data_IF_503157636837
#
_entry.id   IF_503157636837
#
_cell.length_a   1.000
_cell.length_b   1.000
_cell.length_c   1.000
_cell.angle_alpha   90.00
_cell.angle_beta   90.00
_cell.angle_gamma   90.00
#
_symmetry.space_group_name_H-M   'P 1'
#
loop_
_entity.id
_entity.type
_entity.pdbx_description
1 polymer ?
#
# COMPACT_ATOMS: atom_id res chain seq x y z
N UNK A 1 -19.89 -0.03 -7.05
CA UNK A 1 -18.25 -0.67 -7.11
C UNK A 1 -18.12 -1.44 -6.14
N UNK A 2 -18.74 -2.61 -5.98
CA UNK A 2 -18.30 -3.60 -5.33
C UNK A 2 -16.51 -3.88 -4.53
N UNK A 3 -16.71 -3.28 -3.48
CA UNK A 3 -15.71 -3.14 -2.15
C UNK A 3 -14.90 -4.81 -2.25
N UNK A 4 -13.88 -5.09 -2.93
CA UNK A 4 -13.71 -6.46 -2.87
C UNK A 4 -11.91 -6.39 -2.24
N UNK A 5 -11.46 -7.50 -1.60
CA UNK A 5 -10.03 -7.40 -0.87
C UNK A 5 -9.50 -8.52 -1.34
N UNK A 6 -8.09 -8.65 -1.83
CA UNK A 6 -7.15 -8.97 -2.32
C UNK A 6 -5.78 -8.75 -1.43
N UNK A 7 -5.02 -9.88 -0.91
CA UNK A 7 -3.94 -10.11 -0.46
C UNK A 7 -2.83 -9.14 -1.57
N UNK A 8 -1.78 -8.49 -0.64
CA UNK A 8 -0.52 -7.82 -1.22
C UNK A 8 0.00 -9.41 -1.80
N UNK A 9 0.94 -9.18 -3.07
CA UNK A 9 1.39 -9.81 -3.77
C UNK A 9 2.72 -10.32 -3.01
N UNK A 10 3.50 -11.76 -2.99
CA UNK A 10 4.98 -12.05 -1.84
C UNK A 10 5.85 -11.48 -2.97
N UNK A 11 5.18 -11.57 -4.46
CA UNK A 11 6.84 -10.45 -5.19
C UNK A 11 6.28 -9.97 -6.32
N UNK A 12 6.74 -8.66 -6.40
CA UNK A 12 6.00 -7.63 -7.28
C UNK A 12 7.12 -7.78 -8.64
N UNK A 13 8.55 -8.03 -8.20
CA UNK A 13 9.36 -7.96 -9.50
C UNK A 13 9.78 -9.41 -9.71
N UNK A 14 10.34 -9.70 -11.13
CA UNK A 14 11.02 -10.07 -12.13
C UNK A 14 11.92 -10.04 -13.38
N UNK A 15 13.25 -9.99 -12.70
CA UNK A 15 14.14 -9.69 -13.62
C UNK A 15 13.96 -7.98 -13.94
N UNK A 16 13.53 -7.54 -15.07
CA UNK A 16 13.54 -6.16 -15.15
C UNK A 16 12.36 -5.62 -14.92
N UNK A 17 11.59 -6.63 -14.83
CA UNK A 17 9.31 -5.99 -14.64
C UNK A 17 9.48 -5.88 -13.47
N UNK A 18 8.75 -4.64 -12.92
CA UNK A 18 7.98 -3.99 -11.48
C UNK A 18 6.51 -4.45 -11.89
N UNK A 19 5.78 -4.60 -11.17
CA UNK A 19 4.33 -4.16 -11.26
C UNK A 19 4.38 -3.39 -9.59
N UNK A 20 2.76 -2.56 -9.97
CA UNK A 20 3.12 -1.19 -9.33
C UNK A 20 1.50 -1.45 -8.82
N UNK A 21 0.87 -0.17 -7.86
CA UNK A 21 -0.07 -0.22 -7.79
C UNK A 21 -1.20 -1.18 -7.78
N UNK A 22 -2.38 -0.86 -7.28
CA UNK A 22 -3.56 -2.13 -7.04
C UNK A 22 -3.18 -3.48 -7.59
N UNK A 23 -1.96 -3.33 -8.56
CA UNK A 23 -1.64 -4.99 -9.42
C UNK A 23 -0.97 -5.69 -8.34
N UNK A 24 -0.27 -4.92 -7.17
CA UNK A 24 1.08 -5.81 -6.36
C UNK A 24 0.25 -5.48 -5.23
N UNK A 25 -0.73 -4.42 -4.56
CA UNK A 25 -0.54 -4.22 -3.24
C UNK A 25 -2.10 -3.11 -3.26
N UNK A 26 -3.26 -3.89 -3.71
CA UNK A 26 -4.47 -3.31 -3.51
C UNK A 26 -5.06 -2.96 -2.40
N UNK A 27 -5.48 -2.07 -1.98
CA UNK A 27 -5.70 -1.57 -0.44
C UNK A 27 -7.30 -0.82 -0.55
N UNK A 28 -8.24 -1.36 0.70
CA UNK A 28 -9.36 -1.12 0.74
C UNK A 28 -9.09 0.65 1.05
N UNK A 29 -10.20 1.28 0.17
CA UNK A 29 -10.52 2.47 0.33
C UNK A 29 -10.86 3.17 1.50
N UNK A 30 -10.17 3.16 2.48
CA UNK A 30 -10.87 3.40 3.87
C UNK A 30 -10.17 4.27 4.39
N UNK A 31 -9.17 4.89 3.95
CA UNK A 31 -8.08 5.48 4.24
C UNK A 31 -7.22 7.05 3.25
N UNK A 32 -8.25 6.50 2.20
CA UNK A 32 -8.09 6.97 0.82
C UNK A 32 -6.48 6.96 0.08
N UNK A 33 -5.75 6.04 0.57
CA UNK A 33 -4.50 5.91 0.05
C UNK A 33 -4.02 5.27 -1.42
N UNK A 34 -5.03 4.78 -1.97
CA UNK A 34 -4.52 3.29 -3.17
C UNK A 34 -3.96 4.60 -4.24
N UNK A 35 -4.41 5.48 -4.23
CA UNK A 35 -3.77 6.09 -5.60
C UNK A 35 -2.92 7.45 -5.15
N UNK A 36 -2.56 7.67 -3.67
CA UNK A 36 -1.36 8.21 -3.47
C UNK A 36 0.13 7.29 -3.37
N UNK A 37 -0.47 5.41 -2.88
CA UNK A 37 0.91 4.49 -2.95
C UNK A 37 1.34 4.76 -4.45
N UNK A 38 0.46 5.01 -5.82
CA UNK A 38 0.90 4.51 -7.01
C UNK A 38 1.83 5.58 -6.91
N UNK A 39 1.51 7.12 -6.74
CA UNK A 39 2.29 8.31 -6.75
C UNK A 39 3.76 7.71 -6.25
N UNK A 40 3.30 7.45 -4.85
CA UNK A 40 4.71 6.59 -3.97
C UNK A 40 5.49 5.82 -4.82
N UNK A 41 5.17 5.09 -5.26
CA UNK A 41 5.48 3.63 -6.33
C UNK A 41 6.73 4.38 -7.35
N UNK A 42 5.89 5.03 -8.53
CA UNK A 42 6.32 6.08 -9.09
C UNK A 42 7.86 6.55 -8.92
N UNK A 43 7.51 7.72 -7.46
CA UNK A 43 8.75 8.33 -7.01
C UNK A 43 9.98 7.72 -6.53
N UNK A 44 9.89 6.85 -6.06
CA UNK A 44 10.76 5.74 -5.44
C UNK A 44 11.23 4.96 -6.64
N UNK A 45 11.22 4.39 -7.65
CA UNK A 45 11.17 3.83 -8.46
C UNK A 45 11.99 4.97 -9.31
N UNK A 46 11.58 6.20 -9.58
CA UNK A 46 12.22 7.33 -10.22
C UNK A 46 13.78 7.96 -9.65
N UNK A 47 13.62 7.96 -7.92
CA UNK A 47 14.45 8.47 -7.63
C UNK A 47 15.66 7.00 -7.60
N UNK A 48 15.31 5.96 -7.71
CA UNK A 48 16.26 4.92 -7.23
C UNK A 48 16.93 4.93 -8.74
N UNK A 49 15.86 4.16 -9.48
CA UNK A 49 16.73 4.46 -10.79
C UNK A 49 17.41 5.68 -11.70
N UNK A 50 17.22 6.96 -11.36
CA UNK A 50 17.64 8.05 -11.18
C UNK A 50 19.48 8.18 -10.78
N UNK A 51 19.60 7.73 -9.47
CA UNK A 51 20.20 7.75 -8.46
C UNK A 51 21.64 6.32 -8.79
N UNK A 52 20.87 5.65 -9.25
CA UNK A 52 21.48 3.53 -9.43
C UNK A 52 21.79 3.22 -10.60
N UNK A 53 21.14 3.99 -11.69
CA UNK A 53 20.99 2.98 -12.72
C UNK A 53 22.09 2.83 -14.01
N UNK A 54 23.05 1.82 -13.64
CA UNK A 54 23.30 1.16 -14.60
C UNK A 54 22.83 0.02 -15.20
N UNK A 55 22.97 -0.69 -16.48
CA UNK A 55 21.60 -1.25 -16.84
C UNK A 55 21.75 -2.65 -16.11
N UNK A 56 23.47 -3.31 -15.67
CA UNK A 56 23.41 -4.29 -15.12
C UNK A 56 22.64 -4.61 -13.73
N UNK A 57 22.32 -3.02 -13.13
CA UNK A 57 21.97 -3.72 -11.79
C UNK A 57 20.41 -3.39 -11.91
N UNK A 58 19.67 -3.09 -12.94
CA UNK A 58 18.21 -2.90 -13.21
C UNK A 58 17.38 -3.72 -11.88
N UNK A 59 17.48 -5.40 -12.39
CA UNK A 59 16.83 -5.91 -11.47
C UNK A 59 17.31 -6.10 -9.85
N UNK A 60 18.35 -5.84 -9.28
CA UNK A 60 18.42 -5.51 -7.86
C UNK A 60 17.90 -4.04 -7.67
N UNK A 61 17.69 -3.13 -8.71
CA UNK A 61 17.10 -1.93 -7.89
C UNK A 61 15.91 -1.80 -7.81
N UNK A 62 14.92 -2.86 -8.75
CA UNK A 62 13.53 -3.22 -8.72
C UNK A 62 13.46 -3.78 -7.50
N UNK A 63 14.26 -4.88 -6.85
CA UNK A 63 14.28 -5.76 -5.38
C UNK A 63 14.40 -4.83 -4.87
N UNK A 64 14.75 -4.31 -4.92
CA UNK A 64 15.14 -2.81 -4.06
C UNK A 64 13.91 -1.51 -3.55
N UNK A 65 13.41 -1.31 -4.31
CA UNK A 65 12.24 -0.35 -4.69
C UNK A 65 10.74 -1.78 -3.83
N UNK A 66 10.91 -2.74 -4.31
CA UNK A 66 9.70 -3.79 -3.46
C UNK A 66 10.42 -3.86 -2.10
N UNK A 67 11.12 -4.26 -1.44
CA UNK A 67 11.46 -4.05 -0.14
C UNK A 67 10.98 -3.01 0.65
N UNK A 68 11.85 -1.58 -0.10
CA UNK A 68 11.43 -0.63 0.66
C UNK A 68 9.89 -0.67 0.82
N UNK A 69 9.18 -0.56 -0.22
CA UNK A 69 7.72 -0.27 -0.50
C UNK A 69 6.79 -0.92 0.65
N UNK A 70 7.40 -2.15 0.01
CA UNK A 70 6.05 -3.43 1.12
C UNK A 70 6.32 -2.86 2.57
N UNK A 71 7.89 -2.12 3.03
CA UNK A 71 7.78 -1.90 4.72
C UNK A 71 6.84 -0.70 4.71
N UNK A 72 6.79 0.05 3.93
CA UNK A 72 6.36 1.33 4.12
C UNK A 72 4.60 0.98 4.32
N UNK A 73 3.96 0.26 3.26
CA UNK A 73 2.77 -0.54 2.98
C UNK A 73 1.84 -0.75 4.10
N UNK A 74 2.78 -1.92 4.77
CA UNK A 74 2.44 -2.54 6.01
C UNK A 74 1.31 -1.70 7.02
N UNK A 75 1.93 -0.52 7.29
CA UNK A 75 1.41 0.50 8.09
C UNK A 75 0.51 1.01 7.35
N UNK A 76 -0.13 1.04 6.05
CA UNK A 76 -1.24 1.40 5.75
C UNK A 76 -2.17 0.82 5.41
N UNK A 77 -1.76 -0.65 5.21
CA UNK A 77 -2.26 -2.26 4.88
C UNK A 77 -3.47 -2.34 6.22
N UNK A 78 -2.66 -2.13 7.47
CA UNK A 78 -3.10 -2.32 8.51
C UNK A 78 -4.07 -1.20 9.21
N UNK A 79 -3.53 -0.02 8.93
CA UNK A 79 -4.41 1.47 9.10
C UNK A 79 -5.58 1.13 8.21
N UNK A 80 -5.98 0.64 7.19
CA UNK A 80 -7.38 0.54 5.86
C UNK A 80 -8.04 -0.68 6.54
N UNK A 81 -7.37 -1.74 6.82
CA UNK A 81 -8.38 -2.99 7.89
C UNK A 81 -8.46 -2.65 9.37
N UNK A 82 -7.92 -1.79 10.07
CA UNK A 82 -8.07 -1.29 11.44
C UNK A 82 -9.74 -0.39 11.30
N UNK A 83 -9.44 0.68 10.25
CA UNK A 83 -10.91 1.72 9.70
C UNK A 83 -12.08 0.50 9.42
N UNK A 84 -11.96 -0.10 8.79
CA UNK A 84 -12.97 -0.95 8.38
C UNK A 84 -13.81 -1.54 9.55
N UNK A 85 -13.27 -1.89 10.61
CA UNK A 85 -13.86 -2.09 11.54
C UNK A 85 -14.74 -1.07 12.74
N UNK A 86 -13.57 0.25 12.54
CA UNK A 86 -14.03 0.84 13.50
C UNK A 86 -15.00 1.99 12.90
N UNK A 87 -15.05 1.93 11.64
CA UNK A 87 -15.95 3.24 11.03
C UNK A 87 -17.35 2.36 10.59
N UNK A 88 -17.46 0.92 11.13
CA UNK A 88 -18.51 0.25 10.75
C UNK A 88 -18.90 -0.53 11.83
N UNK A 89 -18.60 -0.24 13.13
CA UNK A 89 -19.33 -0.67 15.00
C UNK A 89 -20.90 -0.76 14.25
N UNK A 90 -21.62 -1.90 14.76
CA UNK A 90 -23.08 -1.29 15.26
C UNK A 90 -22.83 -0.65 16.40
N UNK A 91 -24.12 -0.36 15.96
CA UNK A 91 -24.90 0.87 16.81
C UNK A 91 -24.78 0.07 18.94
N UNK A 92 -24.44 0.74 19.52
CA UNK A 92 -23.76 0.59 20.98
C UNK A 92 -22.83 1.03 21.21
N UNK A 93 -22.62 0.28 22.84
CA UNK A 93 -21.56 0.87 23.49
C UNK A 93 -20.36 1.47 22.65
N UNK A 94 -19.77 0.70 22.29
CA UNK A 94 -18.50 0.56 21.03
C UNK A 94 -18.63 1.81 20.46
N UNK A 95 -19.64 1.60 19.83
CA UNK A 95 -19.78 3.11 18.87
C UNK A 95 -19.71 4.21 19.71
N UNK A 96 -20.85 3.98 20.44
CA UNK A 96 -20.65 5.77 21.54
C UNK A 96 -19.26 5.83 22.18
N UNK A 97 -18.62 5.04 22.82
CA UNK A 97 -16.95 5.23 23.09
C UNK A 97 -16.50 5.92 22.12
N UNK A 98 -16.32 5.15 20.87
CA UNK A 98 -15.77 5.63 19.41
C UNK A 98 -16.46 7.09 19.35
N UNK A 99 -17.51 7.09 18.83
CA UNK A 99 -18.18 8.20 18.61
C UNK A 99 -17.42 9.52 19.70
N UNK A 100 -17.41 9.25 20.98
CA UNK A 100 -16.67 10.32 21.85
C UNK A 100 -15.28 10.64 22.06
N UNK A 101 -14.58 9.84 21.19
CA UNK A 101 -13.33 10.01 21.02
C UNK A 101 -12.80 11.02 19.75
N UNK A 102 -13.69 11.44 18.87
CA UNK A 102 -14.09 12.37 17.58
C UNK A 102 -14.83 13.29 17.74
N UNK A 103 -15.85 13.06 18.87
CA UNK A 103 -16.60 14.65 19.10
C UNK A 103 -15.46 15.74 19.46
#
# INVERSE_FOLDING_TARGET
WKVLHHSELEKWTNGYVALLDDVCHPTLPRQSQGATIAVEDGAVLGVLLGILAQSQYVAEILRLYEKLQKSCLTVNFRGAAKNGRIYQLPDGLEQAVRDGVFA
#
